data_IF_490974393445
#
_entry.id   IF_490974393445
#
_cell.length_a   1.000
_cell.length_b   1.000
_cell.length_c   1.000
_cell.angle_alpha   90.00
_cell.angle_beta   90.00
_cell.angle_gamma   90.00
#
_symmetry.space_group_name_H-M   'P 1'
#
loop_
_entity.id
_entity.type
_entity.pdbx_description
1 polymer ?
#
# COMPACT_ATOMS: atom_id res chain seq x y z
N UNK A 1 1.00 -8.21 -30.16
CA UNK A 1 0.07 -6.68 -30.59
C UNK A 1 -0.69 -6.64 -29.49
N UNK A 2 -0.88 -5.98 -28.98
CA UNK A 2 -1.65 -5.68 -27.58
C UNK A 2 -2.57 -4.55 -27.27
N UNK A 3 -3.51 -4.63 -26.82
CA UNK A 3 -4.96 -3.58 -26.74
C UNK A 3 -4.20 -2.29 -25.29
N UNK A 4 -3.04 -2.09 -25.55
CA UNK A 4 -3.03 -0.80 -24.92
C UNK A 4 -1.99 -0.20 -25.61
N UNK A 5 -1.61 -0.27 -26.56
CA UNK A 5 -1.19 0.74 -27.75
C UNK A 5 -2.12 2.18 -27.77
N UNK A 6 -3.52 1.61 -28.06
CA UNK A 6 -4.83 2.68 -28.13
C UNK A 6 -5.37 3.63 -27.09
N UNK A 7 -4.55 3.68 -26.08
CA UNK A 7 -4.98 4.30 -24.75
C UNK A 7 -4.17 5.41 -24.87
N UNK A 8 -2.87 5.61 -25.69
CA UNK A 8 -1.72 6.82 -25.80
C UNK A 8 -2.17 7.71 -26.69
N UNK A 9 -2.84 8.05 -27.19
CA UNK A 9 -3.48 9.32 -28.24
C UNK A 9 -4.43 10.05 -27.24
N UNK A 10 -4.05 11.64 -27.43
CA UNK A 10 -5.28 12.47 -26.79
C UNK A 10 -6.32 12.83 -27.48
N UNK A 11 -7.17 12.65 -27.31
CA UNK A 11 -8.59 13.20 -28.34
C UNK A 11 -8.88 14.60 -28.15
N UNK A 12 -8.70 14.95 -29.45
CA UNK A 12 -8.99 16.78 -29.42
C UNK A 12 -10.30 16.77 -29.09
N UNK A 13 -10.78 17.64 -28.18
CA UNK A 13 -12.14 18.14 -28.02
C UNK A 13 -12.76 18.30 -26.62
N UNK A 14 -12.63 19.29 -26.30
CA UNK A 14 -13.92 19.71 -25.09
C UNK A 14 -13.69 19.58 -24.02
N UNK A 15 -14.35 20.33 -22.57
CA UNK A 15 -14.33 21.61 -22.38
C UNK A 15 -13.79 21.88 -21.27
N UNK A 16 -13.31 23.32 -20.76
CA UNK A 16 -12.67 23.76 -19.59
C UNK A 16 -11.98 22.96 -18.93
N UNK A 17 -10.48 22.66 -18.96
CA UNK A 17 -9.39 22.15 -18.25
C UNK A 17 -9.33 22.62 -16.72
N UNK A 18 -10.01 21.33 -15.83
CA UNK A 18 -10.21 21.00 -14.41
C UNK A 18 -8.56 20.99 -14.41
N UNK A 19 -7.93 21.67 -13.24
CA UNK A 19 -6.58 21.37 -12.96
C UNK A 19 -6.06 19.71 -13.09
N UNK A 20 -6.06 19.11 -14.10
CA UNK A 20 -5.02 18.09 -13.68
C UNK A 20 -4.60 17.33 -12.33
N UNK A 21 -5.14 16.56 -11.97
CA UNK A 21 -4.87 15.69 -10.40
C UNK A 21 -3.43 15.60 -10.94
N UNK A 22 -2.25 15.83 -10.01
CA UNK A 22 -0.81 15.46 -10.04
C UNK A 22 -1.01 14.63 -9.22
N UNK A 23 -1.67 14.06 -8.21
CA UNK A 23 -1.63 13.05 -6.76
C UNK A 23 -3.53 12.66 -7.06
N UNK A 24 -3.04 11.39 -7.19
CA UNK A 24 -4.14 10.81 -6.89
C UNK A 24 -3.98 9.43 -5.73
N UNK A 25 -5.21 10.07 -4.59
CA UNK A 25 -4.89 9.17 -3.13
C UNK A 25 -5.68 8.48 -3.39
N UNK A 26 -5.48 6.76 -3.13
CA UNK A 26 -6.47 5.84 -3.52
C UNK A 26 -6.85 4.86 -2.14
N UNK A 27 -7.65 5.13 -1.52
CA UNK A 27 -7.83 4.67 0.21
C UNK A 27 -8.69 3.39 -0.10
N UNK A 28 -8.19 2.28 0.70
CA UNK A 28 -9.14 0.77 0.43
C UNK A 28 -10.43 0.42 1.47
N UNK A 29 -11.09 1.09 1.82
CA UNK A 29 -11.75 1.19 2.97
C UNK A 29 -12.58 -0.64 2.84
N UNK A 30 -12.51 -1.56 3.60
CA UNK A 30 -13.37 -2.81 3.69
C UNK A 30 -13.84 -2.56 5.62
N UNK A 31 -14.87 -2.51 5.74
CA UNK A 31 -15.78 -2.66 7.16
C UNK A 31 -15.20 -1.75 7.63
N UNK A 32 -14.34 -0.41 7.52
CA UNK A 32 -14.38 0.69 8.56
C UNK A 32 -14.70 1.72 8.42
N UNK A 33 -15.93 2.37 8.28
CA UNK A 33 -16.10 3.49 7.66
C UNK A 33 -15.75 4.68 8.59
N UNK A 34 -15.45 4.54 9.97
CA UNK A 34 -15.25 5.31 10.65
C UNK A 34 -13.79 5.79 10.68
N UNK A 35 -12.92 4.77 10.31
CA UNK A 35 -11.70 5.18 10.08
C UNK A 35 -10.97 5.60 8.51
N UNK A 36 -12.08 5.17 7.63
CA UNK A 36 -12.25 6.08 6.89
C UNK A 36 -12.46 7.10 6.77
N UNK A 37 -13.17 7.49 7.49
CA UNK A 37 -13.60 8.93 7.25
C UNK A 37 -12.45 9.93 8.40
N UNK A 38 -12.04 9.45 8.97
CA UNK A 38 -11.11 10.40 10.17
C UNK A 38 -9.72 10.34 9.01
N UNK A 39 -9.46 9.27 8.13
CA UNK A 39 -7.85 9.38 7.39
C UNK A 39 -8.67 9.96 6.22
N UNK A 40 -9.69 10.00 5.94
CA UNK A 40 -9.69 10.73 4.51
C UNK A 40 -10.09 12.54 5.17
N UNK A 41 -10.55 12.70 6.32
CA UNK A 41 -10.41 13.91 6.93
C UNK A 41 -9.12 14.65 6.89
N UNK A 42 -8.10 13.71 7.77
CA UNK A 42 -6.69 14.01 7.55
C UNK A 42 -6.42 14.42 6.51
N UNK A 43 -7.01 13.75 5.48
CA UNK A 43 -5.95 13.74 3.99
C UNK A 43 -6.76 15.40 3.06
N UNK A 44 -7.77 15.39 3.38
CA UNK A 44 -8.28 16.59 3.14
C UNK A 44 -8.28 17.69 3.34
N UNK A 45 -7.44 17.89 4.83
CA UNK A 45 -6.49 19.01 5.40
C UNK A 45 -4.95 19.11 5.58
N UNK A 46 -4.92 18.26 4.16
CA UNK A 46 -3.43 18.58 3.73
C UNK A 46 -3.02 19.83 2.88
N UNK A 47 -2.05 20.76 3.30
CA UNK A 47 -1.55 21.74 2.38
C UNK A 47 -0.55 20.78 0.71
N UNK A 48 -0.97 21.09 -0.27
CA UNK A 48 -0.51 20.89 -1.34
C UNK A 48 -0.54 21.85 -2.03
N UNK A 49 0.30 22.22 -3.18
CA UNK A 49 0.83 23.27 -4.14
C UNK A 49 0.38 22.70 -5.42
N UNK A 50 0.14 21.09 -5.34
CA UNK A 50 -0.63 20.84 -6.77
C UNK A 50 -2.35 20.04 -6.65
N UNK A 51 -2.71 20.38 -7.55
CA UNK A 51 -4.20 19.45 -7.31
C UNK A 51 -4.45 17.99 -7.21
N UNK A 52 -4.72 17.73 -5.85
CA UNK A 52 -5.19 16.36 -5.82
C UNK A 52 -6.59 15.74 -5.35
N UNK A 53 -6.52 14.57 -5.99
CA UNK A 53 -7.86 13.89 -6.17
C UNK A 53 -7.71 12.54 -4.92
N UNK A 54 -8.87 12.23 -4.29
CA UNK A 54 -9.21 11.45 -3.13
C UNK A 54 -10.34 10.35 -3.71
N UNK A 55 -9.92 8.73 -4.08
CA UNK A 55 -10.63 8.00 -4.30
C UNK A 55 -10.75 6.88 -2.92
N UNK A 56 -12.11 6.91 -2.01
CA UNK A 56 -12.35 5.76 -1.71
C UNK A 56 -13.09 4.63 -2.00
N UNK A 57 -11.99 3.66 -2.19
CA UNK A 57 -12.63 2.01 -2.66
C UNK A 57 -13.34 1.48 -1.54
N UNK A 58 -14.74 1.71 -1.09
CA UNK A 58 -15.61 0.81 -0.79
C UNK A 58 -15.72 -0.42 -1.70
N UNK A 59 -14.51 -1.22 -0.53
CA UNK A 59 -14.50 -2.37 -1.26
C UNK A 59 -15.27 -3.26 -0.66
N UNK A 60 -16.59 -3.03 0.15
CA UNK A 60 -17.58 -3.80 1.13
C UNK A 60 -18.76 -4.33 0.04
N UNK A 61 -19.42 -5.86 0.35
CA UNK A 61 -20.39 -6.02 -0.79
C UNK A 61 -21.81 -4.92 -0.49
N UNK A 62 -22.21 -4.65 0.58
CA UNK A 62 -23.00 -3.55 0.21
C UNK A 62 -22.13 -2.03 0.74
N UNK A 63 -22.25 -1.04 0.10
CA UNK A 63 -22.28 0.29 0.35
C UNK A 63 -21.95 0.55 1.79
N UNK A 64 -21.28 0.69 2.72
CA UNK A 64 -20.76 0.61 4.11
C UNK A 64 -20.09 2.57 4.08
N UNK A 65 -19.49 3.64 3.05
CA UNK A 65 -19.47 4.53 2.97
C UNK A 65 -19.65 5.76 2.37
N UNK A 66 -19.90 6.47 2.73
CA UNK A 66 -20.76 7.93 1.70
C UNK A 66 -19.02 8.97 1.85
N UNK A 67 -19.16 9.93 1.54
CA UNK A 67 -18.34 11.40 1.71
C UNK A 67 -18.96 12.58 1.59
N UNK A 68 -19.18 13.78 2.31
CA UNK A 68 -19.42 14.78 2.24
C UNK A 68 -18.69 15.41 1.69
N UNK A 69 -17.33 15.47 1.31
CA UNK A 69 -16.31 16.14 0.63
C UNK A 69 -16.44 16.84 -0.75
N UNK A 70 -16.01 17.59 -1.10
CA UNK A 70 -16.38 17.10 -2.84
C UNK A 70 -15.10 16.70 -3.69
N UNK A 71 -14.10 17.09 -3.04
CA UNK A 71 -13.16 16.13 -3.34
C UNK A 71 -12.56 15.09 -3.51
N UNK A 72 -13.69 14.42 -2.81
CA UNK A 72 -13.49 12.33 -2.89
C UNK A 72 -14.51 12.03 -3.47
N UNK A 73 -14.08 11.07 -3.88
CA UNK A 73 -15.11 10.29 -5.07
C UNK A 73 -14.89 8.79 -4.65
N UNK A 74 -16.23 8.50 -4.27
CA UNK A 74 -16.64 7.67 -3.63
C UNK A 74 -16.47 6.21 -4.77
N UNK A 75 -15.70 5.17 -5.06
CA UNK A 75 -15.58 3.56 -6.05
C UNK A 75 -16.20 2.94 -5.06
N UNK A 76 -17.50 2.20 -6.00
CA UNK A 76 -17.97 0.99 -4.64
C UNK A 76 -17.99 -0.34 -5.73
N UNK A 77 -16.75 -0.73 -5.34
CA UNK A 77 -16.38 -1.62 -6.16
C UNK A 77 -17.83 -3.71 -6.06
N UNK A 78 -18.64 -3.11 -5.44
CA UNK A 78 -19.95 -4.08 -5.48
C UNK A 78 -19.83 -5.38 -4.55
N UNK A 79 -18.65 -6.16 -4.67
CA UNK A 79 -18.05 -6.80 -4.00
C UNK A 79 -16.16 -6.58 -3.04
N UNK A 80 -16.03 -7.38 -2.43
CA UNK A 80 -14.50 -7.66 -2.26
C UNK A 80 -13.20 -7.87 -2.60
N UNK A 81 -12.56 -7.28 -3.48
CA UNK A 81 -11.59 -7.45 -4.58
C UNK A 81 -10.41 -8.00 -3.99
N UNK A 82 -10.39 -7.50 -2.59
CA UNK A 82 -9.27 -8.19 -1.58
C UNK A 82 -8.09 -6.05 -2.14
N UNK A 83 -7.32 -5.49 -1.20
CA UNK A 83 -6.64 -4.89 -1.05
C UNK A 83 -6.15 -4.06 -2.33
N UNK A 84 -4.98 -4.44 -2.94
CA UNK A 84 -4.52 -4.40 -4.14
C UNK A 84 -5.56 -4.37 -5.29
N UNK A 85 -6.24 -5.51 -5.71
CA UNK A 85 -7.59 -5.50 -6.57
C UNK A 85 -8.35 -4.42 -6.15
N UNK A 86 -8.72 -4.06 -5.19
CA UNK A 86 -9.45 -2.81 -5.06
C UNK A 86 -8.93 -1.29 -5.68
N UNK A 87 -8.10 -1.23 -4.97
CA UNK A 87 -6.65 0.12 -5.75
C UNK A 87 -6.93 -0.30 -7.16
N UNK A 88 -6.03 -1.08 -7.91
CA UNK A 88 -6.47 -1.63 -8.78
C UNK A 88 -7.72 -1.22 -9.72
N UNK A 89 -8.53 -1.43 -9.57
CA UNK A 89 -10.14 -1.39 -10.08
C UNK A 89 -10.68 0.14 -10.05
N UNK A 90 -10.26 1.04 -8.64
CA UNK A 90 -10.24 2.51 -8.93
C UNK A 90 -9.63 2.91 -9.75
N UNK A 91 -8.16 2.86 -9.77
CA UNK A 91 -7.31 3.22 -10.52
C UNK A 91 -7.36 3.27 -12.24
N UNK A 92 -7.84 1.40 -12.86
CA UNK A 92 -8.42 1.38 -13.71
C UNK A 92 -9.53 2.48 -14.61
N UNK A 93 -10.30 2.53 -13.18
CA UNK A 93 -11.82 3.43 -13.45
C UNK A 93 -11.37 5.05 -13.68
N UNK A 94 -10.43 5.16 -13.29
CA UNK A 94 -9.89 6.83 -13.02
C UNK A 94 -9.40 7.19 -14.26
N UNK A 95 -8.61 6.71 -14.90
CA UNK A 95 -7.62 6.31 -16.16
C UNK A 95 -8.59 6.08 -17.00
N UNK A 96 -9.67 5.94 -17.37
CA UNK A 96 -10.94 6.16 -18.61
C UNK A 96 -10.97 7.22 -18.97
N UNK A 97 -10.88 8.59 -17.82
CA UNK A 97 -11.45 9.74 -17.95
C UNK A 97 -10.50 10.82 -17.57
N UNK A 98 -9.13 9.89 -16.86
CA UNK A 98 -8.10 11.32 -16.48
C UNK A 98 -6.80 10.54 -17.12
N UNK A 99 -5.85 11.47 -17.51
CA UNK A 99 -4.45 10.86 -17.87
C UNK A 99 -3.85 10.45 -15.79
N UNK A 100 -2.74 9.59 -16.61
CA UNK A 100 -2.29 8.81 -15.11
C UNK A 100 -1.19 10.21 -14.29
N UNK A 101 -1.51 9.99 -13.35
CA UNK A 101 -1.09 11.31 -12.30
C UNK A 101 0.61 11.54 -12.31
N UNK A 102 1.44 12.45 -11.74
CA UNK A 102 2.39 12.38 -11.16
C UNK A 102 2.71 11.05 -10.17
N UNK A 103 1.46 11.28 -9.00
CA UNK A 103 1.80 10.03 -7.90
C UNK A 103 0.30 9.52 -7.77
N UNK A 104 0.74 8.18 -7.58
CA UNK A 104 -0.81 7.35 -7.18
C UNK A 104 -0.19 6.77 -5.62
N UNK A 105 -0.80 7.04 -4.78
CA UNK A 105 -0.95 6.58 -3.36
C UNK A 105 -1.39 5.85 -3.12
N UNK A 106 -0.78 4.14 -2.56
CA UNK A 106 -2.51 3.29 -2.22
C UNK A 106 -2.21 2.99 -0.90
N UNK A 107 -3.33 3.55 -0.08
CA UNK A 107 -3.56 3.43 1.24
C UNK A 107 -4.53 2.70 2.10
N UNK A 108 -4.64 1.91 3.29
CA UNK A 108 -5.82 1.59 3.96
C UNK A 108 -6.23 2.58 4.86
N UNK A 109 -7.37 2.58 5.44
CA UNK A 109 -7.51 3.31 6.68
C UNK A 109 -7.33 3.85 7.89
N UNK A 110 -6.21 3.06 7.84
CA UNK A 110 -5.34 2.82 9.46
C UNK A 110 -4.49 3.28 9.70
N UNK A 111 -4.08 4.50 9.11
CA UNK A 111 -3.31 5.47 8.87
C UNK A 111 -3.68 6.76 9.40
N UNK A 112 -3.13 7.72 9.64
CA UNK A 112 -2.81 9.20 10.08
C UNK A 112 -1.88 9.99 9.84
N UNK A 113 -2.02 11.31 9.17
CA UNK A 113 -0.97 12.02 8.40
C UNK A 113 -0.94 13.51 9.55
N UNK A 114 -0.15 12.90 10.63
CA UNK A 114 -0.07 14.01 11.67
C UNK A 114 -0.08 15.65 11.76
N UNK A 115 1.14 15.62 10.64
CA UNK A 115 1.41 17.32 10.32
C UNK A 115 0.38 17.66 9.08
N UNK A 116 0.66 18.50 8.51
CA UNK A 116 -0.87 18.93 7.07
C UNK A 116 0.53 19.35 6.13
N UNK A 117 1.50 19.36 6.14
CA UNK A 117 2.16 19.06 4.93
C UNK A 117 3.10 17.72 4.48
N UNK A 118 2.80 16.97 5.23
CA UNK A 118 3.21 15.19 5.01
C UNK A 118 3.13 14.66 3.39
N UNK A 119 1.91 15.35 2.99
CA UNK A 119 2.00 14.81 1.72
C UNK A 119 2.92 16.20 0.74
N UNK A 120 2.95 17.18 1.19
CA UNK A 120 3.33 18.06 0.59
C UNK A 120 5.53 17.49 0.77
N UNK A 121 5.49 17.37 1.43
CA UNK A 121 7.06 16.84 2.15
C UNK A 121 7.14 15.40 1.15
N UNK A 122 6.30 14.88 0.82
CA UNK A 122 6.52 13.45 0.23
C UNK A 122 6.84 14.00 -1.42
N UNK A 123 6.25 14.55 -2.21
CA UNK A 123 6.48 15.61 -3.15
C UNK A 123 7.97 15.57 -3.22
N UNK A 124 8.17 16.82 -2.44
CA UNK A 124 9.45 17.80 -1.88
C UNK A 124 10.97 16.83 -2.18
N UNK A 125 10.67 15.46 -1.54
CA UNK A 125 11.25 14.26 -1.03
C UNK A 125 11.63 13.53 -2.35
N UNK A 126 10.92 13.73 -3.36
CA UNK A 126 11.12 13.13 -4.87
C UNK A 126 12.79 13.69 -5.25
N UNK A 127 13.49 12.95 -5.15
CA UNK A 127 15.04 13.23 -5.35
C UNK A 127 15.54 12.07 -6.64
N UNK A 128 15.08 12.50 -7.95
CA UNK A 128 15.54 11.54 -9.08
C UNK A 128 15.09 10.60 -9.47
N UNK A 129 15.41 9.28 -9.78
CA UNK A 129 14.28 7.85 -10.22
C UNK A 129 14.10 7.27 -9.41
N UNK A 130 13.41 7.77 -8.26
CA UNK A 130 12.92 7.08 -6.98
C UNK A 130 11.14 6.42 -7.57
N UNK A 131 11.04 5.29 -7.92
CA UNK A 131 9.49 4.98 -8.32
C UNK A 131 8.68 4.62 -7.28
N UNK A 132 9.28 4.52 -5.84
CA UNK A 132 8.69 4.50 -4.91
C UNK A 132 9.02 4.84 -3.67
N UNK A 133 8.26 6.01 -3.38
CA UNK A 133 8.41 6.53 -2.05
C UNK A 133 8.36 5.52 -0.71
N UNK A 134 8.74 5.43 0.30
CA UNK A 134 8.36 4.86 1.18
C UNK A 134 8.54 5.81 2.55
N UNK A 135 7.42 5.89 3.53
CA UNK A 135 7.29 6.92 4.46
C UNK A 135 8.10 6.30 5.54
N UNK A 136 8.46 7.11 6.68
CA UNK A 136 8.35 6.74 8.15
C UNK A 136 7.00 6.07 8.37
N UNK A 137 6.60 5.13 8.80
CA UNK A 137 5.32 4.40 9.62
C UNK A 137 5.93 4.11 10.78
N UNK A 138 4.72 5.27 11.88
CA UNK A 138 5.32 4.40 13.16
C UNK A 138 3.82 3.79 13.85
N UNK A 139 4.09 3.02 14.65
CA UNK A 139 2.51 2.64 15.48
C UNK A 139 2.12 3.71 16.02
N UNK A 140 0.97 4.07 16.70
CA UNK A 140 0.65 5.41 17.09
C UNK A 140 1.07 4.98 18.72
N UNK A 141 0.52 3.97 19.31
CA UNK A 141 0.46 3.97 20.68
C UNK A 141 2.27 3.36 21.56
N UNK A 142 3.05 2.50 20.43
CA UNK A 142 4.04 1.74 20.74
C UNK A 142 5.14 2.66 20.06
N UNK A 143 4.74 3.73 19.18
CA UNK A 143 6.34 4.73 18.37
C UNK A 143 7.16 3.57 17.74
N UNK A 144 6.89 2.15 17.12
CA UNK A 144 7.54 1.30 16.31
C UNK A 144 7.67 1.60 15.04
N UNK A 145 8.81 1.83 14.82
CA UNK A 145 8.82 2.03 12.93
C UNK A 145 8.60 0.79 12.13
N UNK A 146 7.79 0.55 11.30
CA UNK A 146 7.75 -0.17 10.44
C UNK A 146 8.06 -0.28 9.06
N UNK A 147 8.52 0.91 8.49
CA UNK A 147 9.22 1.37 7.70
C UNK A 147 11.11 1.49 8.28
N UNK A 148 12.09 0.85 7.57
CA UNK A 148 12.04 -0.01 6.02
C UNK A 148 11.09 -1.15 6.48
N UNK A 149 10.29 -1.65 5.86
CA UNK A 149 9.38 -3.10 6.14
C UNK A 149 10.41 -3.99 5.43
N UNK A 150 11.12 -4.20 4.38
CA UNK A 150 11.99 -4.70 4.52
C UNK A 150 13.41 -4.06 3.53
N UNK A 151 14.87 -4.25 3.82
CA UNK A 151 15.81 -3.98 3.49
C UNK A 151 16.75 -5.08 2.63
N UNK A 152 15.87 -6.26 2.91
CA UNK A 152 17.04 -7.47 1.79
C UNK A 152 15.84 -8.08 1.19
N UNK A 153 16.10 -8.24 0.20
CA UNK A 153 15.05 -9.40 -0.91
C UNK A 153 15.31 -10.88 0.04
N UNK A 154 13.72 -11.44 0.00
CA UNK A 154 14.00 -12.92 0.61
C UNK A 154 14.69 -13.72 -0.07
N UNK A 155 15.12 -15.04 0.51
CA UNK A 155 15.46 -15.95 -0.92
C UNK A 155 14.68 -16.63 -1.37
N UNK A 156 14.57 -17.26 -2.44
CA UNK A 156 13.85 -18.43 -3.40
C UNK A 156 13.36 -19.29 -2.51
N UNK A 157 14.31 -19.87 -1.38
CA UNK A 157 14.37 -21.30 -0.24
C UNK A 157 13.38 -20.47 0.43
N UNK A 158 13.35 -19.25 1.30
CA UNK A 158 12.27 -18.91 2.17
C UNK A 158 11.45 -18.50 1.30
N UNK A 159 11.15 -18.15 0.13
CA UNK A 159 9.94 -17.99 -0.13
C UNK A 159 8.70 -19.23 -0.22
N UNK A 160 9.61 -20.46 -1.18
CA UNK A 160 9.44 -21.98 -1.23
C UNK A 160 9.18 -22.20 0.33
N UNK A 161 9.66 -22.26 0.89
CA UNK A 161 9.11 -22.53 2.55
C UNK A 161 8.19 -22.00 2.66
N UNK A 162 7.96 -20.74 2.95
CA UNK A 162 6.48 -20.42 3.30
C UNK A 162 5.51 -20.50 2.36
N UNK A 163 5.79 -20.82 1.37
CA UNK A 163 4.35 -21.02 0.41
C UNK A 163 4.20 -22.89 1.06
N UNK A 164 5.16 -23.41 1.44
CA UNK A 164 4.90 -24.99 2.10
C UNK A 164 4.20 -24.91 3.00
N UNK A 165 4.40 -24.13 4.16
CA UNK A 165 4.20 -23.95 5.68
C UNK A 165 2.59 -23.67 5.13
N UNK A 166 2.41 -22.58 4.72
CA UNK A 166 1.15 -22.22 4.64
C UNK A 166 0.14 -23.00 3.32
N UNK A 167 0.71 -23.95 3.14
CA UNK A 167 -0.29 -25.00 1.97
C UNK A 167 -0.91 -25.80 2.69
N UNK A 168 -0.89 -26.29 4.39
CA UNK A 168 -1.66 -26.74 5.46
C UNK A 168 -2.43 -26.02 6.20
N UNK A 169 -3.34 -25.86 7.09
CA UNK A 169 -3.94 -24.88 8.11
C UNK A 169 -3.42 -25.57 9.08
N UNK A 170 -3.25 -26.35 9.22
CA UNK A 170 -2.47 -27.09 10.91
C UNK A 170 -0.88 -26.44 11.30
N UNK A 171 -0.44 -26.56 9.59
CA UNK A 171 1.15 -26.67 9.43
C UNK A 171 1.25 -25.04 9.89
N UNK A 172 0.31 -23.57 9.30
CA UNK A 172 0.07 -22.39 9.15
C UNK A 172 -0.19 -22.03 10.93
N UNK A 173 -1.05 -22.85 11.18
CA UNK A 173 -1.76 -22.66 12.83
C UNK A 173 0.01 -22.77 13.79
N UNK A 174 0.03 -24.32 13.62
CA UNK A 174 1.33 -23.97 14.32
C UNK A 174 2.48 -23.37 14.74
N UNK A 175 2.86 -23.17 13.23
CA UNK A 175 3.64 -21.64 13.38
C UNK A 175 3.72 -20.73 13.58
N UNK A 176 2.48 -20.01 13.76
CA UNK A 176 1.81 -19.21 13.48
C UNK A 176 1.66 -19.10 15.44
N UNK A 177 1.75 -20.24 16.27
CA UNK A 177 1.73 -20.56 17.40
C UNK A 177 2.82 -20.14 18.40
N UNK A 178 4.08 -20.78 17.29
CA UNK A 178 5.32 -21.04 17.70
C UNK A 178 5.70 -19.41 17.40
N UNK A 179 5.71 -18.74 16.59
CA UNK A 179 5.71 -17.56 16.65
C UNK A 179 5.58 -16.62 17.40
N UNK A 180 3.79 -16.96 17.87
CA UNK A 180 3.06 -15.98 19.27
C UNK A 180 4.63 -16.64 20.54
N UNK A 181 4.48 -17.45 20.37
CA UNK A 181 5.48 -17.77 21.76
C UNK A 181 6.57 -17.29 21.84
N UNK A 182 7.57 -17.21 20.88
CA UNK A 182 8.96 -16.86 20.56
C UNK A 182 8.83 -15.29 20.97
N UNK A 183 7.46 -14.73 20.29
CA UNK A 183 7.44 -13.22 20.30
C UNK A 183 7.41 -13.12 21.96
N UNK A 184 6.45 -13.44 22.49
CA UNK A 184 6.14 -13.71 23.98
C UNK A 184 7.36 -13.56 24.87
N UNK A 185 8.38 -14.92 24.56
CA UNK A 185 9.40 -15.27 25.57
C UNK A 185 10.44 -14.39 25.23
N UNK A 186 10.98 -13.71 23.24
CA UNK A 186 11.92 -13.15 23.42
C UNK A 186 11.59 -11.30 23.53
N UNK A 187 10.27 -11.08 23.66
CA UNK A 187 9.87 -9.97 24.47
C UNK A 187 10.64 -8.70 25.41
N UNK A 188 11.41 -9.69 26.35
CA UNK A 188 12.17 -9.41 27.06
C UNK A 188 14.37 -9.02 26.88
N UNK A 189 14.09 -9.44 25.12
CA UNK A 189 15.59 -9.70 24.76
C UNK A 189 15.99 -9.10 23.70
N UNK A 190 15.03 -7.76 23.06
CA UNK A 190 15.26 -7.31 21.67
C UNK A 190 14.69 -5.79 22.01
N UNK A 191 15.73 -5.38 23.02
CA UNK A 191 15.31 -3.44 22.97
C UNK A 191 16.38 -3.38 21.94
N UNK A 192 15.92 -2.89 20.65
CA UNK A 192 17.05 -2.13 19.91
C UNK A 192 15.77 -0.91 20.21
N UNK A 193 16.73 0.33 20.61
CA UNK A 193 16.34 1.37 20.47
C UNK A 193 15.52 1.77 19.75
N UNK A 194 13.89 2.16 19.94
CA UNK A 194 12.69 2.80 18.75
C UNK A 194 13.37 3.95 18.67
N UNK A 195 14.97 4.74 19.38
CA UNK A 195 15.34 6.41 18.88
C UNK A 195 16.24 6.16 17.85
N UNK A 196 16.72 4.73 17.20
CA UNK A 196 17.62 5.05 16.28
C UNK A 196 16.66 5.23 14.78
N UNK A 197 16.11 6.37 14.62
CA UNK A 197 15.42 7.13 13.51
C UNK A 197 16.62 7.04 12.09
N UNK A 198 16.47 6.42 11.40
CA UNK A 198 17.60 6.06 9.96
C UNK A 198 17.16 8.01 9.70
N UNK A 199 18.08 8.53 10.17
CA UNK A 199 17.98 9.68 9.71
C UNK A 199 18.59 10.24 8.00
N UNK A 200 18.82 9.20 7.58
CA UNK A 200 18.91 9.26 5.95
C UNK A 200 18.36 8.52 4.82
N UNK A 201 18.04 9.19 4.04
CA UNK A 201 17.29 8.08 3.17
C UNK A 201 17.86 7.44 2.83
N UNK A 202 17.15 5.94 2.50
CA UNK A 202 18.50 4.98 1.79
C UNK A 202 17.18 4.03 0.66
N UNK A 203 18.07 3.08 -0.47
CA UNK A 203 17.35 2.15 -0.90
C UNK A 203 16.97 1.16 -0.13
N UNK A 204 15.53 0.54 -0.19
CA UNK A 204 15.07 -0.25 0.07
C UNK A 204 14.73 -1.73 -0.34
N UNK A 205 14.37 -2.62 -0.12
CA UNK A 205 13.57 -3.65 -0.62
C UNK A 205 12.32 -3.32 -1.11
N UNK A 206 11.43 -3.59 -0.44
CA UNK A 206 10.06 -3.49 0.07
C UNK A 206 9.64 -2.45 0.74
N UNK A 207 8.38 -1.71 0.54
CA UNK A 207 7.71 -0.74 1.11
C UNK A 207 6.57 -1.22 2.86
N UNK A 208 6.52 -0.62 3.28
CA UNK A 208 5.38 -1.02 4.11
C UNK A 208 3.74 -1.48 3.51
N UNK A 209 2.66 -1.44 3.58
CA UNK A 209 1.61 -2.11 2.88
C UNK A 209 1.02 -0.68 3.36
N UNK A 210 0.61 -0.72 4.48
CA UNK A 210 0.02 0.43 4.91
C UNK A 210 -0.05 2.09 4.06
N UNK A 211 0.77 2.23 3.43
CA UNK A 211 0.61 3.43 2.87
C UNK A 211 2.02 2.97 1.42
N UNK A 212 1.76 3.55 0.35
CA UNK A 212 2.65 3.45 -0.79
C UNK A 212 2.40 4.57 -1.60
N UNK A 213 2.89 4.91 -1.67
CA UNK A 213 3.30 6.05 -2.78
C UNK A 213 4.04 5.93 -3.87
N UNK A 214 3.80 6.12 -5.30
CA UNK A 214 4.08 5.15 -6.29
C UNK A 214 3.94 6.45 -7.17
N UNK A 215 5.20 6.77 -7.83
CA UNK A 215 5.46 7.61 -8.89
C UNK A 215 5.14 7.44 -10.59
N UNK A 216 4.72 8.01 -11.25
CA UNK A 216 4.08 7.89 -12.72
C UNK A 216 5.01 6.98 -13.27
N UNK A 217 6.27 7.21 -13.06
CA UNK A 217 7.67 6.25 -13.53
C UNK A 217 7.42 4.92 -13.53
N UNK A 218 6.80 4.62 -12.10
CA UNK A 218 6.70 2.91 -12.26
C UNK A 218 5.62 2.63 -12.88
N UNK A 219 4.37 2.80 -13.40
CA UNK A 219 3.73 2.60 -14.54
C UNK A 219 3.86 2.97 -15.55
N UNK A 220 4.74 3.89 -16.08
CA UNK A 220 5.37 4.02 -17.12
C UNK A 220 6.26 3.28 -17.60
N UNK A 221 7.33 2.77 -16.87
CA UNK A 221 7.35 1.22 -17.21
C UNK A 221 7.17 0.11 -17.14
N UNK A 222 5.89 -0.20 -17.15
CA UNK A 222 4.77 -1.33 -17.01
C UNK A 222 5.07 -1.59 -15.65
N UNK A 223 4.87 -1.24 -14.44
CA UNK A 223 4.40 -1.47 -12.67
C UNK A 223 2.75 -1.22 -13.10
N UNK A 224 2.04 -1.94 -12.13
CA UNK A 224 1.01 -2.49 -11.76
C UNK A 224 0.57 -2.30 -10.81
N UNK A 225 -0.54 -2.42 -10.27
CA UNK A 225 -1.55 -2.47 -9.06
C UNK A 225 -2.40 -3.90 -9.04
N UNK A 226 -2.29 -4.63 -10.15
CA UNK A 226 -3.27 -5.85 -10.43
C UNK A 226 -2.29 -7.58 -10.05
N UNK A 227 -2.88 -7.31 -8.77
CA UNK A 227 -1.51 -8.14 -7.78
C UNK A 227 -3.17 -9.51 -8.11
N UNK A 228 -1.93 -10.73 -8.15
CA UNK A 228 -3.01 -12.23 -9.04
C UNK A 228 -3.33 -12.91 -7.12
N UNK A 229 -3.41 -11.95 -6.20
CA UNK A 229 -3.73 -12.83 -4.61
C UNK A 229 -4.50 -11.47 -4.24
N UNK A 230 -5.47 -11.87 -3.35
CA UNK A 230 -6.31 -11.48 -2.66
C UNK A 230 -6.04 -10.29 -1.32
N UNK A 231 -5.31 -11.17 -1.30
CA UNK A 231 -4.89 -9.96 0.48
C UNK A 231 -2.94 -11.08 1.05
N UNK A 232 -2.29 -9.78 1.13
CA UNK A 232 -0.77 -9.92 1.17
C UNK A 232 -0.30 -10.35 0.49
N UNK A 233 0.82 -9.78 0.77
CA UNK A 233 1.94 -9.60 -0.06
C UNK A 233 2.65 -8.96 -1.21
N UNK A 234 1.31 -7.81 -1.15
CA UNK A 234 1.63 -6.55 -1.48
C UNK A 234 2.87 -5.73 -1.59
N UNK A 235 3.69 -5.71 -0.65
CA UNK A 235 4.93 -5.10 -0.17
C UNK A 235 5.90 -6.09 -1.06
N UNK A 236 5.87 -7.04 -1.46
CA UNK A 236 6.77 -8.34 -1.99
C UNK A 236 6.35 -7.73 -3.54
N UNK A 237 5.26 -7.92 -3.81
CA UNK A 237 4.32 -7.70 -5.18
C UNK A 237 4.87 -6.18 -5.73
N UNK A 238 5.03 -5.14 -4.88
CA UNK A 238 5.49 -3.85 -5.24
C UNK A 238 6.96 -3.90 -5.79
N UNK A 239 7.57 -4.53 -4.63
CA UNK A 239 9.56 -4.38 -4.14
C UNK A 239 9.46 -5.76 -6.05
N UNK A 240 9.34 -6.97 -6.55
CA UNK A 240 9.61 -7.38 -7.47
C UNK A 240 8.93 -6.82 -8.98
N UNK A 241 8.09 -5.96 -8.28
CA UNK A 241 8.09 -5.21 -10.03
C UNK A 241 8.71 -4.22 -9.75
N UNK A 242 9.25 -3.36 -9.13
CA UNK A 242 10.27 -1.98 -8.83
C UNK A 242 11.72 -3.23 -9.48
N UNK A 243 11.50 -3.99 -8.74
CA UNK A 243 13.31 -4.94 -9.14
C UNK A 243 13.48 -4.87 -10.37
N UNK A 244 12.07 -5.89 -10.87
CA UNK A 244 12.20 -6.47 -12.44
C UNK A 244 12.44 -5.51 -13.41
N UNK A 245 11.61 -4.16 -13.08
CA UNK A 245 11.94 -3.03 -14.09
C UNK A 245 13.01 -1.90 -14.09
N UNK A 246 13.92 -2.32 -13.21
CA UNK A 246 14.95 -1.66 -12.96
C UNK A 246 14.99 -0.11 -12.12
N UNK A 247 14.06 -0.49 -11.08
CA UNK A 247 13.29 0.98 -10.20
C UNK A 247 13.53 0.46 -9.14
N UNK A 248 14.11 2.06 -8.51
CA UNK A 248 14.02 2.18 -7.01
C UNK A 248 13.05 2.05 -6.12
N UNK A 249 13.06 1.70 -4.70
CA UNK A 249 12.26 1.84 -3.34
C UNK A 249 13.04 2.63 -3.21
N UNK A 250 12.82 3.77 -2.09
CA UNK A 250 13.58 4.41 -1.58
C UNK A 250 12.70 5.07 0.10
N UNK A 251 13.11 4.63 0.99
CA UNK A 251 12.71 4.88 1.98
C UNK A 251 13.13 6.67 2.72
N UNK A 252 11.90 7.31 3.27
CA UNK A 252 12.19 8.60 3.38
C UNK A 252 11.57 8.78 5.10
N UNK A 253 13.03 8.85 5.33
CA UNK A 253 12.08 9.10 7.50
C UNK A 253 12.26 10.42 7.94
N UNK A 254 11.82 11.70 6.97
CA UNK A 254 11.40 13.00 7.08
C UNK A 254 9.88 12.81 6.82
N UNK A 255 9.50 12.08 6.18
CA UNK A 255 7.89 11.79 6.20
C UNK A 255 7.45 10.85 7.00
N UNK A 256 6.58 11.37 8.14
CA UNK A 256 6.08 10.33 9.20
C UNK A 256 4.58 10.40 9.15
N UNK A 257 4.33 9.09 8.99
CA UNK A 257 2.55 8.61 9.30
C UNK A 257 2.58 8.16 9.85
N UNK A 258 1.84 7.95 10.96
CA UNK A 258 1.26 6.92 12.06
C UNK A 258 0.18 5.94 11.66
N UNK A 259 0.22 4.48 12.06
CA UNK A 259 -0.60 3.75 12.02
C UNK A 259 -1.42 3.48 13.34
N UNK A 260 -2.34 3.34 13.11
CA UNK A 260 -3.36 2.92 14.24
C UNK A 260 -3.41 1.41 14.05
N UNK A 261 -2.42 0.70 14.80
CA UNK A 261 -2.87 -0.93 15.02
C UNK A 261 -3.78 -1.12 16.14
N UNK A 262 -5.08 -1.60 15.49
CA UNK A 262 -6.34 -2.14 16.42
C UNK A 262 -5.23 -4.05 15.96
N UNK A 263 -4.87 -3.96 17.17
CA UNK A 263 -4.96 -5.44 17.46
C UNK A 263 -5.88 -6.78 16.29
N UNK A 264 -4.94 -6.98 15.28
CA UNK A 264 -5.47 -8.31 14.74
C UNK A 264 -5.13 -9.49 15.62
N UNK A 265 -5.46 -9.11 16.75
CA UNK A 265 -4.94 -10.77 17.49
C UNK A 265 -6.55 -11.39 17.12
N UNK A 266 -7.33 -11.61 16.56
CA UNK A 266 -8.27 -12.07 16.13
C UNK A 266 -7.83 -12.99 14.85
N UNK A 267 -6.88 -13.54 14.51
CA UNK A 267 -6.46 -13.95 12.64
C UNK A 267 -5.52 -14.89 13.05
N UNK A 268 -5.11 -15.53 14.33
CA UNK A 268 -4.51 -16.79 14.57
C UNK A 268 -5.15 -17.89 14.07
N UNK A 269 -5.98 -18.07 14.45
CA UNK A 269 -7.20 -19.31 14.19
C UNK A 269 -8.34 -19.12 13.04
N UNK A 270 -8.22 -18.06 11.85
CA UNK A 270 -9.39 -17.64 11.04
C UNK A 270 -8.21 -18.73 9.81
N UNK A 271 -9.33 -19.68 9.40
CA UNK A 271 -9.32 -20.27 7.91
C UNK A 271 -9.04 -19.40 6.53
N UNK A 272 -9.99 -18.84 6.40
CA UNK A 272 -10.00 -17.39 5.40
C UNK A 272 -8.72 -16.85 5.47
N UNK A 273 -8.03 -16.29 6.83
CA UNK A 273 -6.63 -15.30 6.42
C UNK A 273 -5.66 -16.53 6.40
N UNK A 274 -5.81 -17.51 6.69
CA UNK A 274 -4.80 -18.84 6.16
C UNK A 274 -4.60 -19.24 4.84
N UNK A 275 -6.26 -19.26 4.29
CA UNK A 275 -6.50 -19.30 2.55
C UNK A 275 -5.59 -18.63 2.00
N UNK A 276 -5.69 -17.08 2.18
CA UNK A 276 -5.25 -15.69 1.34
C UNK A 276 -3.86 -15.87 1.63
N UNK A 277 -3.29 -16.01 3.18
CA UNK A 277 -1.78 -15.96 3.62
C UNK A 277 -1.03 -17.49 2.14
N UNK A 278 -2.12 -18.68 2.16
CA UNK A 278 -1.49 -19.71 1.08
C UNK A 278 -1.64 -19.19 -0.09
N UNK A 279 -2.72 -18.36 -0.92
CA UNK A 279 -2.64 -17.98 -1.96
C UNK A 279 -2.01 -17.21 -2.79
N UNK A 280 -1.31 -15.87 -1.46
CA UNK A 280 -0.19 -14.96 -1.75
C UNK A 280 0.81 -15.62 -1.78
N UNK A 281 1.08 -16.63 -0.49
CA UNK A 281 2.61 -16.91 -0.56
C UNK A 281 2.90 -17.83 -1.90
N UNK A 282 2.13 -18.24 -2.51
CA UNK A 282 2.27 -19.75 -3.44
C UNK A 282 2.58 -18.89 -4.98
N UNK A 283 1.84 -17.37 -5.03
CA UNK A 283 1.59 -16.62 -5.86
C UNK A 283 2.80 -16.16 -6.38
N UNK A 284 3.33 -15.70 -4.63
CA UNK A 284 4.84 -14.58 -4.74
C UNK A 284 6.10 -15.88 -5.26
N UNK A 285 6.06 -17.31 -4.44
CA UNK A 285 6.94 -18.15 -4.67
C UNK A 285 7.04 -18.22 -6.39
N UNK A 286 5.85 -18.47 -6.96
CA UNK A 286 5.93 -19.21 -8.70
C UNK A 286 6.24 -18.20 -9.14
N UNK A 287 5.47 -16.89 -8.90
CA UNK A 287 5.36 -15.37 -10.18
C UNK A 287 7.15 -14.92 -9.82
N UNK A 288 7.60 -14.64 -8.85
CA UNK A 288 8.74 -13.71 -8.56
C UNK A 288 9.95 -14.71 -8.13
N UNK A 289 9.63 -16.07 -7.88
CA UNK A 289 11.28 -17.08 -7.17
C UNK A 289 11.02 -17.79 -7.54
#
# INVERSE_FOLDING_TARGET
MSLLEDALRPAEGSPAVSAQAQVLLICVNYRKPTETRRFVSSVCEQTLNVPMEVIVVDNSPEPEFDSAEAQVKVFASGKNLGYFGGAAAALRDYLKYHPLPDWVIVSNPDVSLPDHDVLQKLLDSHRGDAAVIAPSIRTLNSFVEQNPYMRVRPTRWRMRMNALIFSHYPVDAVYQGLSWIKHRTLDGVTTQDPSATAAVSERIYAPHGSFIALHRSYFEKGGTLDYGAFLFGEEIFVAETARRLGLTVLFEPSIVIEHTERSTAHGLWNRETSRYRRQASRYLARHFF
#
